data_IF_167125254478
#
_entry.id   IF_167125254478
#
_cell.length_a   1.000
_cell.length_b   1.000
_cell.length_c   1.000
_cell.angle_alpha   90.00
_cell.angle_beta   90.00
_cell.angle_gamma   90.00
#
_symmetry.space_group_name_H-M   'P 1'
#
loop_
_entity.id
_entity.type
_entity.pdbx_description
1 polymer ?
#
# COMPACT_ATOMS: atom_id res chain seq x y z
N UNK A 1 4.33 -27.50 49.63
CA UNK A 1 5.04 -27.00 48.24
C UNK A 1 4.06 -26.06 47.18
N UNK A 2 4.37 -24.92 47.24
CA UNK A 2 3.82 -23.80 46.52
C UNK A 2 4.22 -24.01 44.82
N UNK A 3 3.10 -24.39 44.06
CA UNK A 3 3.29 -24.39 42.79
C UNK A 3 3.85 -23.10 41.85
N UNK A 4 5.47 -23.23 41.88
CA UNK A 4 5.29 -21.46 41.41
C UNK A 4 4.71 -21.68 39.81
N UNK A 5 3.84 -20.72 40.05
CA UNK A 5 3.21 -20.72 38.97
C UNK A 5 4.74 -19.85 37.38
N UNK A 6 5.17 -20.32 36.46
CA UNK A 6 5.90 -20.15 35.74
C UNK A 6 5.35 -18.72 35.24
N UNK A 7 6.39 -17.70 35.12
CA UNK A 7 5.19 -16.85 34.33
C UNK A 7 5.25 -16.39 32.95
N UNK A 8 4.22 -16.08 32.61
CA UNK A 8 3.40 -15.87 31.28
C UNK A 8 4.38 -15.53 30.17
N UNK A 9 5.53 -15.42 30.20
CA UNK A 9 6.13 -14.97 28.88
C UNK A 9 5.33 -14.62 27.93
N UNK A 10 4.91 -12.99 27.97
CA UNK A 10 3.93 -12.48 26.88
C UNK A 10 4.76 -12.21 25.78
N UNK A 11 4.43 -12.82 24.54
CA UNK A 11 4.96 -12.76 23.43
C UNK A 11 4.97 -10.90 22.50
N UNK A 12 5.53 -10.66 23.05
CA UNK A 12 5.14 -9.16 22.45
C UNK A 12 5.25 -9.02 20.70
N UNK A 13 4.55 -8.55 20.30
CA UNK A 13 4.13 -8.98 18.70
C UNK A 13 5.38 -7.58 18.17
N UNK A 14 5.32 -7.95 17.06
CA UNK A 14 7.14 -7.27 16.56
C UNK A 14 6.17 -5.67 15.99
N UNK A 15 7.05 -4.27 16.16
CA UNK A 15 6.48 -3.31 15.77
C UNK A 15 7.07 -2.95 15.18
N UNK A 16 6.82 -1.93 13.90
CA UNK A 16 7.73 -1.00 13.17
C UNK A 16 7.71 0.14 13.43
N UNK A 17 8.99 0.98 13.92
CA UNK A 17 9.15 2.36 13.96
C UNK A 17 7.62 3.45 13.27
N UNK A 18 7.08 4.00 14.02
CA UNK A 18 6.32 4.50 13.01
C UNK A 18 4.94 4.05 12.39
N UNK A 19 5.22 2.80 13.20
CA UNK A 19 3.66 1.79 12.64
C UNK A 19 3.31 1.73 11.29
N UNK A 20 1.88 1.67 10.79
CA UNK A 20 1.32 1.54 9.52
C UNK A 20 1.51 2.12 8.48
N UNK A 21 1.60 3.41 9.44
CA UNK A 21 1.84 4.99 8.62
C UNK A 21 3.81 5.20 7.84
N UNK A 22 3.91 4.79 8.90
CA UNK A 22 5.67 4.41 8.37
C UNK A 22 6.09 3.32 7.26
N UNK A 23 5.61 2.11 7.33
CA UNK A 23 5.25 1.08 6.68
C UNK A 23 5.03 1.97 5.24
N UNK A 24 3.84 2.51 5.20
CA UNK A 24 3.49 2.93 3.98
C UNK A 24 4.38 3.92 3.22
N UNK A 25 4.67 4.59 3.88
CA UNK A 25 5.59 5.92 3.59
C UNK A 25 7.21 5.18 3.12
N UNK A 26 7.99 4.12 4.30
CA UNK A 26 8.99 3.43 3.38
C UNK A 26 8.60 2.64 2.28
N UNK A 27 7.33 2.31 2.29
CA UNK A 27 7.12 1.40 0.95
C UNK A 27 6.87 2.55 -0.69
N UNK A 28 5.96 3.62 -0.45
CA UNK A 28 6.39 4.74 -1.24
C UNK A 28 7.61 5.16 -1.93
N UNK A 29 8.62 5.32 -0.86
CA UNK A 29 9.72 5.55 -1.14
C UNK A 29 10.44 4.99 -1.78
N UNK A 30 10.74 3.81 -1.27
CA UNK A 30 11.31 2.43 -2.62
C UNK A 30 10.71 1.93 -3.18
N UNK A 31 9.53 2.19 -3.97
CA UNK A 31 8.64 1.21 -4.99
C UNK A 31 9.22 1.76 -5.92
N UNK A 32 9.20 1.00 -7.26
CA UNK A 32 9.72 1.40 -8.35
C UNK A 32 8.35 0.65 -9.57
N UNK A 33 7.83 1.82 -10.34
CA UNK A 33 6.82 1.50 -11.12
C UNK A 33 7.18 0.92 -12.17
N UNK A 34 7.07 -0.68 -12.17
CA UNK A 34 7.65 -1.03 -13.43
C UNK A 34 7.07 -0.61 -14.45
N UNK A 35 7.90 -0.85 -15.63
CA UNK A 35 8.10 -0.24 -16.73
C UNK A 35 6.69 -0.79 -17.66
N UNK A 36 6.27 -1.96 -18.05
CA UNK A 36 5.37 -2.56 -18.44
C UNK A 36 4.04 -2.18 -17.69
N UNK A 37 4.25 -2.09 -16.47
CA UNK A 37 2.70 -1.47 -16.09
C UNK A 37 2.59 0.32 -15.89
N UNK A 38 3.49 0.83 -16.29
CA UNK A 38 3.90 2.07 -16.89
C UNK A 38 2.84 2.27 -18.11
N UNK A 39 3.52 1.97 -18.88
CA UNK A 39 3.32 1.88 -20.17
C UNK A 39 1.79 1.44 -20.73
N UNK A 40 1.59 0.41 -19.65
CA UNK A 40 -0.04 -0.15 -19.82
C UNK A 40 -1.36 0.82 -18.95
N UNK A 41 -0.57 1.71 -17.99
CA UNK A 41 -1.40 2.44 -17.27
C UNK A 41 -1.87 1.63 -16.25
N UNK A 42 -1.10 0.06 -15.70
CA UNK A 42 -2.47 -0.02 -14.52
C UNK A 42 -2.19 0.29 -13.30
N UNK A 43 -3.38 0.43 -12.78
CA UNK A 43 -3.13 0.71 -11.61
C UNK A 43 -4.40 0.08 -10.65
N UNK A 44 -3.47 -0.28 -8.91
CA UNK A 44 -4.34 -0.89 -8.32
C UNK A 44 -3.58 -1.58 -6.93
N UNK A 45 -3.99 -2.72 -6.62
CA UNK A 45 -3.08 -2.99 -5.25
C UNK A 45 -3.22 -4.65 -5.30
N UNK A 46 -2.18 -4.79 -4.92
CA UNK A 46 -1.55 -6.20 -4.61
C UNK A 46 -1.39 -6.05 -3.33
N UNK A 47 -1.83 -7.52 -2.77
CA UNK A 47 -2.38 -7.66 -1.34
C UNK A 47 -0.80 -9.06 -1.08
N UNK A 48 -0.33 -8.65 -0.36
CA UNK A 48 0.68 -9.48 0.29
C UNK A 48 0.93 -10.29 1.72
N UNK A 49 0.73 -11.30 2.10
CA UNK A 49 1.53 -12.22 3.12
C UNK A 49 3.17 -12.24 3.77
N UNK A 50 2.97 -11.80 4.56
CA UNK A 50 4.93 -11.95 4.85
C UNK A 50 5.28 -12.26 6.36
N UNK A 51 6.27 -13.14 6.42
CA UNK A 51 6.30 -13.74 7.51
C UNK A 51 7.89 -12.87 8.26
N UNK A 52 7.39 -12.65 9.77
CA UNK A 52 8.98 -11.83 10.12
C UNK A 52 8.98 -12.90 11.33
N UNK A 53 10.95 -12.92 10.92
CA UNK A 53 11.14 -13.35 12.18
C UNK A 53 11.81 -12.89 13.23
N UNK A 54 12.32 -13.64 14.41
CA UNK A 54 12.79 -13.09 16.00
C UNK A 54 13.40 -12.00 15.69
N UNK A 55 14.03 -12.15 15.09
CA UNK A 55 15.34 -11.11 14.48
C UNK A 55 14.39 -9.62 14.01
N UNK A 56 13.27 -9.64 13.45
CA UNK A 56 12.37 -8.71 12.90
C UNK A 56 12.79 -8.09 11.29
N UNK A 57 13.55 -9.56 10.72
CA UNK A 57 13.46 -9.73 9.69
C UNK A 57 12.20 -10.07 8.31
N UNK A 58 12.07 -10.08 7.47
CA UNK A 58 10.91 -10.43 6.63
C UNK A 58 11.79 -11.43 6.06
N UNK A 59 11.30 -12.51 6.62
CA UNK A 59 11.87 -13.93 5.90
C UNK A 59 11.07 -14.81 4.41
N UNK A 60 9.84 -14.52 4.62
CA UNK A 60 9.28 -15.14 3.39
C UNK A 60 8.12 -14.07 3.37
N UNK A 61 7.58 -14.48 2.23
CA UNK A 61 6.93 -13.30 1.00
C UNK A 61 6.12 -14.13 0.34
N UNK A 62 4.66 -14.16 0.35
CA UNK A 62 3.60 -14.72 -1.07
C UNK A 62 2.30 -13.71 -1.09
N UNK A 63 2.39 -13.34 -2.36
CA UNK A 63 1.16 -12.65 -3.29
C UNK A 63 -0.02 -13.33 -2.56
N UNK A 64 -1.31 -12.79 -1.97
CA UNK A 64 -2.24 -13.11 -1.90
C UNK A 64 -3.31 -12.86 -3.25
N UNK A 65 -3.05 -11.41 -3.73
CA UNK A 65 -3.68 -10.83 -4.70
C UNK A 65 -2.27 -10.36 -5.81
N UNK A 66 -2.67 -10.89 -6.82
CA UNK A 66 -1.84 -10.26 -7.89
C UNK A 66 -2.46 -9.04 -8.77
N UNK A 67 -1.67 -7.74 -8.85
CA UNK A 67 -1.82 -7.04 -9.93
C UNK A 67 -1.10 -7.62 -11.69
N UNK A 68 -0.36 -7.98 -11.48
CA UNK A 68 0.52 -8.63 -12.59
C UNK A 68 1.42 -7.39 -13.17
N UNK A 69 2.00 -7.66 -14.29
CA UNK A 69 2.72 -6.57 -14.90
C UNK A 69 4.24 -6.21 -14.13
N UNK A 70 4.59 -6.64 -13.50
CA UNK A 70 6.03 -6.93 -12.70
C UNK A 70 5.39 -6.41 -11.73
N UNK A 71 4.16 -5.62 -10.98
CA UNK A 71 4.12 -5.22 -9.50
C UNK A 71 4.24 -5.64 -8.35
N UNK A 72 3.96 -7.30 -8.56
CA UNK A 72 3.79 -8.35 -7.84
C UNK A 72 5.31 -8.44 -7.64
N UNK A 73 6.12 -8.62 -8.00
CA UNK A 73 7.68 -8.60 -7.95
C UNK A 73 8.48 -7.37 -6.95
N UNK A 74 8.72 -6.11 -7.46
CA UNK A 74 8.38 -4.75 -6.62
C UNK A 74 8.14 -5.01 -5.75
N UNK A 75 6.32 -5.15 -5.58
CA UNK A 75 6.18 -5.20 -4.04
C UNK A 75 7.05 -6.10 -2.64
N UNK A 76 7.03 -7.27 -3.45
CA UNK A 76 7.39 -8.45 -2.58
C UNK A 76 8.89 -8.04 -2.34
N UNK A 77 9.54 -7.30 -3.58
CA UNK A 77 11.40 -6.73 -3.66
C UNK A 77 11.09 -5.46 -1.97
N UNK A 78 10.26 -4.81 -2.07
CA UNK A 78 10.22 -3.74 -0.73
C UNK A 78 10.11 -4.21 0.44
N UNK A 79 8.87 -5.13 0.50
CA UNK A 79 8.01 -5.47 1.50
C UNK A 79 9.56 -6.75 2.08
N UNK A 80 10.55 -7.59 1.13
CA UNK A 80 11.52 -7.96 1.86
C UNK A 80 12.53 -6.74 2.62
N UNK A 81 12.31 -5.45 2.46
CA UNK A 81 13.16 -4.38 2.78
C UNK A 81 12.77 -3.85 4.28
N UNK A 82 11.55 -4.25 4.89
CA UNK A 82 11.32 -3.91 5.87
C UNK A 82 12.01 -4.46 6.62
N UNK A 83 12.22 -3.41 8.26
CA UNK A 83 12.80 -4.21 9.12
C UNK A 83 12.06 -3.75 10.51
N UNK A 84 11.73 -4.80 11.17
CA UNK A 84 10.65 -4.89 11.97
C UNK A 84 11.49 -4.62 13.31
N UNK A 85 11.19 -3.47 14.59
CA UNK A 85 11.61 -3.89 15.73
C UNK A 85 11.25 -5.30 16.96
N UNK A 86 12.15 -5.93 16.91
CA UNK A 86 11.71 -7.11 18.06
C UNK A 86 12.11 -6.65 19.30
N UNK A 87 11.79 -7.41 20.20
CA UNK A 87 12.55 -6.87 21.83
C UNK A 87 13.02 -8.59 21.70
N UNK A 88 14.92 -8.42 22.07
CA UNK A 88 15.65 -9.60 21.96
C UNK A 88 15.44 -10.53 23.38
N UNK A 89 14.60 -10.35 24.45
CA UNK A 89 14.81 -10.80 25.88
C UNK A 89 13.82 -12.51 25.18
N UNK A 90 13.19 -12.73 24.28
CA UNK A 90 12.73 -13.67 23.69
C UNK A 90 13.45 -14.77 23.11
N UNK A 91 13.82 -15.83 23.72
CA UNK A 91 14.69 -16.59 23.62
C UNK A 91 14.00 -18.14 22.75
N UNK A 92 12.78 -18.36 22.12
CA UNK A 92 12.58 -18.65 21.22
C UNK A 92 11.93 -18.22 19.52
N UNK A 93 12.26 -18.88 19.23
CA UNK A 93 11.87 -19.13 17.22
C UNK A 93 10.76 -18.80 17.46
N UNK A 94 10.34 -17.52 16.92
CA UNK A 94 8.74 -17.23 16.80
C UNK A 94 9.17 -17.02 15.46
N UNK A 95 7.34 -17.09 14.45
CA UNK A 95 7.51 -16.44 13.05
C UNK A 95 5.77 -15.25 13.20
N UNK A 96 6.05 -13.99 12.63
CA UNK A 96 5.09 -13.40 12.66
C UNK A 96 3.82 -13.51 11.28
N UNK A 97 3.14 -13.57 10.82
CA UNK A 97 1.76 -13.83 10.07
C UNK A 97 1.53 -12.28 9.91
N UNK A 98 1.51 -11.46 8.94
CA UNK A 98 0.87 -10.31 8.39
C UNK A 98 0.37 -10.04 7.10
N UNK A 99 -0.37 -9.47 7.04
CA UNK A 99 -0.93 -8.85 5.53
C UNK A 99 -0.45 -7.55 5.58
N UNK A 100 -0.02 -7.13 4.28
CA UNK A 100 0.13 -6.18 3.75
C UNK A 100 -0.07 -5.57 2.45
N UNK A 101 -0.89 -4.23 2.36
CA UNK A 101 -1.82 -3.68 0.72
C UNK A 101 -0.61 -2.81 0.27
N UNK A 102 -0.87 -3.05 -0.71
CA UNK A 102 0.60 -2.34 -1.33
C UNK A 102 0.09 -1.00 -2.77
N UNK A 103 -0.92 -0.06 -2.51
CA UNK A 103 -1.01 0.66 -3.81
C UNK A 103 -0.41 1.10 -4.82
N UNK A 104 -0.66 0.46 -5.78
CA UNK A 104 0.32 0.96 -7.38
C UNK A 104 -0.82 2.16 -7.59
N UNK A 105 -0.42 3.43 -7.50
CA UNK A 105 -1.15 4.77 -7.91
C UNK A 105 0.01 5.50 -9.24
N UNK A 106 -0.57 5.83 -10.49
CA UNK A 106 0.24 6.42 -11.20
C UNK A 106 -0.02 7.85 -10.45
N UNK A 107 1.11 8.57 -10.50
CA UNK A 107 1.75 10.21 -10.16
C UNK A 107 0.67 10.49 -11.62
N UNK A 108 0.01 11.06 -11.16
CA UNK A 108 -0.62 12.76 -12.08
C UNK A 108 0.48 13.39 -12.63
N UNK A 109 0.46 13.82 -13.53
CA UNK A 109 0.96 15.12 -14.01
C UNK A 109 0.48 15.93 -13.28
N UNK A 110 1.41 16.41 -12.35
CA UNK A 110 1.08 18.15 -11.65
C UNK A 110 1.24 19.05 -13.10
N UNK A 111 -0.08 19.94 -13.19
CA UNK A 111 -0.14 20.97 -13.50
C UNK A 111 0.87 21.96 -13.50
N UNK A 112 1.71 21.73 -14.37
CA UNK A 112 2.89 23.04 -14.49
C UNK A 112 2.01 23.90 -14.46
N UNK A 113 2.32 25.25 -13.77
CA UNK A 113 1.80 26.77 -13.84
C UNK A 113 2.72 27.42 -15.09
N UNK A 114 2.12 27.07 -16.06
CA UNK A 114 2.87 27.60 -17.09
C UNK A 114 2.07 29.22 -17.09
N UNK A 115 2.70 29.95 -17.22
CA UNK A 115 2.34 31.48 -17.02
C UNK A 115 2.20 31.88 -18.29
N UNK A 116 0.98 31.78 -18.60
CA UNK A 116 0.57 32.41 -20.37
C UNK A 116 0.47 33.42 -20.32
N UNK A 117 1.80 34.24 -21.29
CA UNK A 117 1.47 35.83 -21.50
C UNK A 117 0.67 35.09 -22.90
N UNK A 118 -0.54 35.90 -22.04
CA UNK A 118 -1.99 35.54 -23.08
C UNK A 118 -1.28 37.24 -23.94
N UNK A 119 -1.21 36.69 -25.02
CA UNK A 119 -2.27 37.72 -26.30
C UNK A 119 -3.30 36.93 -26.63
N UNK A 120 -3.86 38.13 -26.11
CA UNK A 120 -5.48 38.00 -26.32
C UNK A 120 -6.13 38.16 -27.30
N UNK A 121 -6.78 36.80 -27.72
CA UNK A 121 -8.03 36.77 -28.30
C UNK A 121 -9.25 36.35 -28.04
N UNK A 122 -10.37 36.85 -27.45
CA UNK A 122 -11.60 37.20 -26.93
C UNK A 122 -12.68 36.02 -27.44
N UNK A 123 -13.21 35.23 -26.14
CA UNK A 123 -14.78 34.89 -26.55
C UNK A 123 -15.05 33.31 -26.77
N UNK A 124 -15.67 32.93 -25.35
CA UNK A 124 -16.98 33.22 -25.04
C UNK A 124 -17.64 32.32 -24.07
N UNK A 125 -18.24 32.58 -23.66
CA UNK A 125 -19.21 32.19 -21.64
C UNK A 125 -19.44 30.98 -21.99
N UNK A 126 -19.80 30.51 -20.13
CA UNK A 126 -20.29 29.48 -19.65
C UNK A 126 -22.05 29.76 -19.54
N UNK A 127 -22.94 28.48 -19.43
CA UNK A 127 -23.44 28.35 -18.25
C UNK A 127 -23.19 27.47 -17.35
N UNK A 128 -23.94 27.35 -16.16
CA UNK A 128 -24.16 26.51 -15.44
C UNK A 128 -25.25 25.77 -15.39
N UNK A 129 -25.24 24.38 -14.15
CA UNK A 129 -26.21 24.07 -13.24
C UNK A 129 -26.43 22.32 -12.88
N UNK A 130 -26.12 22.47 -11.69
CA UNK A 130 -26.75 21.06 -11.26
C UNK A 130 -27.33 19.92 -11.83
N UNK A 131 -27.29 19.04 -11.15
CA UNK A 131 -28.12 17.82 -10.76
C UNK A 131 -28.40 16.53 -11.30
N UNK A 132 -28.47 15.41 -10.75
CA UNK A 132 -28.70 14.00 -11.12
C UNK A 132 -30.14 13.84 -11.26
N UNK A 133 -30.57 13.29 -12.18
CA UNK A 133 -32.10 12.83 -12.57
C UNK A 133 -31.82 11.40 -12.97
N UNK A 134 -32.41 10.55 -12.17
CA UNK A 134 -32.49 8.78 -12.30
C UNK A 134 -33.74 8.69 -13.06
N UNK A 135 -34.08 7.79 -14.21
CA UNK A 135 -35.25 7.74 -14.72
C UNK A 135 -35.43 5.74 -14.21
N UNK A 136 -37.26 6.08 -13.52
CA UNK A 136 -37.23 4.62 -13.52
C UNK A 136 -38.45 4.39 -14.36
N UNK A 137 -38.61 3.39 -15.47
CA UNK A 137 -39.43 2.81 -16.53
C UNK A 137 -39.65 1.92 -15.86
N UNK A 138 -41.78 1.65 -16.06
CA UNK A 138 -42.13 1.04 -15.21
C UNK A 138 -43.43 0.58 -16.92
N UNK A 139 -43.26 -0.64 -16.71
CA UNK A 139 -43.89 -1.19 -18.31
C UNK A 139 -45.49 -1.87 -18.24
N UNK A 140 -46.05 -1.96 -19.29
CA UNK A 140 -47.07 -3.01 -19.73
C UNK A 140 -48.35 -2.25 -19.10
N UNK A 141 -49.63 -2.16 -20.02
CA UNK A 141 -50.05 -3.34 -20.76
C UNK A 141 -51.21 -2.95 -21.99
#
# INVERSE_FOLDING_TARGET
>A
MKKERKEKHFIKKPDYPGGSKAIQAFIYKHLKYPKEALEKGIEGSVYLRYSIDQKGKVVDTRVISSLGYGCDEEAARVVKKLKFQVDKAFRRRVTWHKKIRVWFKKKKPTKTNIQYQLKSDPKKEKPTSSGYSYTITIKGS
#
